data_IF_634784736752
#
_entry.id   IF_634784736752
#
_cell.length_a   1.000
_cell.length_b   1.000
_cell.length_c   1.000
_cell.angle_alpha   90.00
_cell.angle_beta   90.00
_cell.angle_gamma   90.00
#
_symmetry.space_group_name_H-M   'P 1'
#
loop_
_entity.id
_entity.type
_entity.pdbx_description
1 polymer ?
#
# COMPACT_ATOMS: atom_id res chain seq x y z
N UNK A 1 22.16 -10.52 -7.09
CA UNK A 1 20.96 -9.92 -7.02
C UNK A 1 20.31 -10.80 -8.53
N UNK A 2 19.63 -12.17 -8.25
CA UNK A 2 18.73 -12.69 -9.08
C UNK A 2 17.57 -11.42 -9.59
N UNK A 3 17.39 -11.14 -10.39
CA UNK A 3 16.17 -10.61 -11.17
C UNK A 3 15.48 -11.77 -11.16
N UNK A 4 14.31 -11.56 -9.90
CA UNK A 4 13.30 -12.06 -9.84
C UNK A 4 12.52 -11.83 -10.97
N UNK A 5 11.61 -13.02 -11.79
CA UNK A 5 10.80 -12.47 -12.92
C UNK A 5 9.93 -11.56 -12.20
N UNK A 6 9.33 -10.48 -12.81
CA UNK A 6 8.43 -10.37 -12.50
C UNK A 6 7.12 -11.50 -12.89
N UNK A 7 5.99 -11.82 -11.91
CA UNK A 7 5.09 -12.26 -12.45
C UNK A 7 4.03 -11.61 -13.21
N UNK A 8 3.90 -11.00 -13.76
CA UNK A 8 3.33 -10.59 -14.59
C UNK A 8 3.53 -9.99 -16.12
N UNK A 9 2.92 -9.70 -16.88
CA UNK A 9 3.64 -9.68 -18.35
C UNK A 9 3.15 -8.00 -18.36
N UNK A 10 4.34 -8.08 -19.58
CA UNK A 10 4.12 -6.43 -19.49
C UNK A 10 2.81 -5.64 -19.90
N UNK A 11 1.66 -5.92 -20.54
CA UNK A 11 0.50 -5.74 -20.66
C UNK A 11 -0.43 -5.66 -19.37
N UNK A 12 -0.10 -6.73 -18.87
CA UNK A 12 -0.88 -6.95 -17.19
C UNK A 12 -0.75 -5.81 -16.17
N UNK A 13 1.14 -5.52 -16.62
CA UNK A 13 1.54 -4.98 -15.27
C UNK A 13 1.01 -3.09 -15.70
N UNK A 14 1.26 -2.96 -17.25
CA UNK A 14 0.12 -1.35 -17.34
C UNK A 14 -1.09 -1.36 -17.34
N UNK A 15 -2.01 -2.46 -16.99
CA UNK A 15 -3.02 -2.47 -16.64
C UNK A 15 -3.44 -2.66 -15.12
N UNK A 16 -2.26 -3.12 -14.41
CA UNK A 16 -1.92 -2.75 -12.70
C UNK A 16 -1.88 -1.55 -12.15
N UNK A 17 -0.67 -0.87 -12.90
CA UNK A 17 -0.66 0.39 -13.43
C UNK A 17 -1.43 2.00 -13.34
N UNK A 18 -2.18 1.21 -14.85
CA UNK A 18 -4.02 2.35 -14.66
C UNK A 18 -4.51 2.07 -13.43
N UNK A 19 -4.56 0.45 -13.20
CA UNK A 19 -5.72 0.75 -11.86
C UNK A 19 -5.46 1.35 -10.92
N UNK A 20 -4.22 1.28 -10.19
CA UNK A 20 -3.49 1.73 -8.84
C UNK A 20 -3.61 3.56 -9.59
N UNK A 21 -3.47 3.97 -10.25
CA UNK A 21 -3.68 5.42 -10.53
C UNK A 21 -4.67 5.68 -10.90
N UNK A 22 -6.07 4.91 -11.01
CA UNK A 22 -7.46 5.11 -11.40
C UNK A 22 -8.29 4.76 -9.89
N UNK A 23 -7.83 3.87 -9.19
CA UNK A 23 -8.08 3.52 -8.17
C UNK A 23 -7.70 4.39 -6.85
N UNK A 24 -8.16 3.65 -5.78
CA UNK A 24 -7.69 4.25 -4.16
C UNK A 24 -6.92 3.41 -3.70
N UNK A 25 -7.49 1.38 -4.06
CA UNK A 25 -7.46 0.36 -3.31
C UNK A 25 -6.82 -0.63 -4.33
N UNK A 26 -5.82 -1.14 -4.32
CA UNK A 26 -5.35 -2.29 -5.22
C UNK A 26 -4.83 -3.37 -4.11
N UNK A 27 -5.53 -4.61 -3.94
CA UNK A 27 -5.26 -5.58 -3.10
C UNK A 27 -4.63 -6.77 -4.38
N UNK A 28 -3.45 -6.99 -4.42
CA UNK A 28 -2.68 -8.14 -5.27
C UNK A 28 -3.06 -9.77 -3.97
N UNK A 29 -3.77 -10.55 -4.64
CA UNK A 29 -3.85 -11.67 -3.66
C UNK A 29 -3.60 -12.79 -4.78
N UNK A 30 -2.88 -13.74 -3.54
CA UNK A 30 -2.20 -14.90 -4.55
C UNK A 30 -1.46 -15.85 -3.43
N UNK A 31 -1.91 -17.40 -3.46
CA UNK A 31 -1.18 -18.55 -2.52
C UNK A 31 0.33 -18.30 -1.96
N UNK A 32 1.27 -17.63 -2.89
CA UNK A 32 2.57 -17.59 -2.63
C UNK A 32 2.81 -16.07 -2.04
N UNK A 33 3.62 -15.83 -1.04
CA UNK A 33 4.03 -14.41 -0.80
C UNK A 33 5.03 -13.50 -1.46
N UNK A 34 5.82 -14.08 -2.29
CA UNK A 34 7.26 -13.84 -2.86
C UNK A 34 6.40 -13.16 -4.36
N UNK A 35 6.15 -13.94 -5.01
CA UNK A 35 5.52 -13.37 -6.51
C UNK A 35 4.16 -11.92 -6.67
N UNK A 36 3.56 -12.17 -4.96
CA UNK A 36 2.85 -10.80 -4.56
C UNK A 36 3.78 -9.54 -4.16
N UNK A 37 4.64 -9.74 -3.32
CA UNK A 37 5.75 -9.33 -3.00
C UNK A 37 7.07 -8.30 -3.85
N UNK A 38 7.03 -9.35 -5.11
CA UNK A 38 7.59 -8.45 -6.50
C UNK A 38 6.94 -7.92 -6.75
N UNK A 39 5.57 -8.19 -7.28
CA UNK A 39 4.83 -7.23 -8.01
C UNK A 39 4.68 -5.73 -7.59
N UNK A 40 4.02 -5.90 -6.15
CA UNK A 40 3.77 -4.48 -5.78
C UNK A 40 5.15 -3.93 -5.68
N UNK A 41 5.98 -4.63 -5.27
CA UNK A 41 7.42 -3.62 -4.91
C UNK A 41 7.56 -2.74 -6.35
N UNK A 42 7.46 -3.84 -7.64
CA UNK A 42 7.42 -3.13 -8.74
C UNK A 42 6.88 -1.86 -9.35
N UNK A 43 5.28 -2.58 -8.92
CA UNK A 43 4.58 -1.21 -9.24
C UNK A 43 4.75 0.18 -8.36
N UNK A 44 5.45 -0.23 -6.77
CA UNK A 44 5.54 0.76 -6.30
C UNK A 44 7.00 1.69 -6.71
N UNK A 45 7.58 1.13 -7.40
CA UNK A 45 8.80 1.61 -8.02
C UNK A 45 8.72 2.28 -9.39
N UNK A 46 7.86 1.42 -9.92
CA UNK A 46 7.46 2.17 -11.23
C UNK A 46 6.45 3.47 -10.99
N UNK A 47 5.75 3.55 -10.31
CA UNK A 47 5.03 4.48 -9.62
C UNK A 47 5.61 5.60 -8.44
N UNK A 48 6.42 5.77 -8.25
CA UNK A 48 7.14 6.44 -7.56
C UNK A 48 7.14 7.93 -7.89
N UNK A 49 7.71 8.21 -9.50
CA UNK A 49 7.59 9.52 -10.10
C UNK A 49 6.25 10.04 -10.36
N UNK A 50 5.11 8.92 -9.99
CA UNK A 50 3.88 9.69 -10.07
C UNK A 50 3.47 10.18 -8.84
N UNK A 51 3.47 9.92 -7.80
CA UNK A 51 3.43 10.34 -6.39
C UNK A 51 4.11 11.98 -5.77
N UNK A 52 3.68 12.68 -5.76
CA UNK A 52 4.31 14.57 -5.38
C UNK A 52 4.81 14.09 -3.94
N UNK A 53 4.04 13.11 -3.54
CA UNK A 53 4.70 12.88 -1.98
C UNK A 53 5.61 11.72 -1.36
N UNK A 54 5.36 10.83 -2.86
CA UNK A 54 6.47 9.58 -3.04
C UNK A 54 5.60 8.61 -2.42
N UNK A 55 6.28 6.99 -2.39
CA UNK A 55 5.54 5.96 -1.94
C UNK A 55 6.34 5.15 -1.07
N UNK A 56 5.60 5.05 0.49
CA UNK A 56 5.68 3.91 1.53
C UNK A 56 5.78 2.20 0.97
N UNK A 57 7.16 1.68 1.34
CA UNK A 57 6.99 0.46 1.28
C UNK A 57 6.96 0.04 2.69
N UNK A 58 5.70 -0.67 2.99
CA UNK A 58 5.70 -1.25 4.44
C UNK A 58 5.58 -2.87 4.22
N UNK A 59 7.10 -3.92 4.92
CA UNK A 59 6.98 -4.72 4.56
C UNK A 59 6.48 -5.95 5.75
N UNK A 60 5.66 -6.68 5.82
CA UNK A 60 4.66 -7.23 7.39
C UNK A 60 5.34 -8.63 7.41
N UNK A 61 6.33 -8.68 8.42
CA UNK A 61 6.73 -10.43 8.73
C UNK A 61 5.54 -10.70 9.78
N UNK A 62 5.33 -9.75 10.41
CA UNK A 62 4.74 -10.44 11.95
C UNK A 62 3.40 -9.05 12.03
N UNK A 63 2.35 -9.84 13.30
CA UNK A 63 1.11 -8.46 13.06
C UNK A 63 1.81 -7.35 13.78
N UNK A 64 1.10 -6.19 12.48
CA UNK A 64 0.66 -4.87 12.47
C UNK A 64 -0.09 -4.60 13.20
N UNK A 65 -0.22 -3.77 14.06
CA UNK A 65 -0.98 -2.82 14.92
C UNK A 65 -0.58 -1.08 14.03
N UNK A 66 -1.82 -0.23 14.54
CA UNK A 66 -1.56 1.13 14.18
C UNK A 66 0.12 1.54 14.50
N UNK A 67 0.24 1.54 15.61
CA UNK A 67 1.40 1.98 15.91
C UNK A 67 2.33 1.69 15.22
N UNK A 68 2.67 0.34 14.70
CA UNK A 68 3.68 -0.49 14.23
C UNK A 68 3.65 0.66 12.59
N UNK A 69 2.40 0.51 12.05
CA UNK A 69 2.07 1.22 10.83
C UNK A 69 2.38 2.49 10.58
N UNK A 70 2.03 3.26 12.00
CA UNK A 70 2.49 4.73 12.16
C UNK A 70 4.11 4.82 11.88
N UNK A 71 5.18 4.37 12.72
CA UNK A 71 6.09 3.97 13.15
C UNK A 71 6.74 4.02 11.50
N UNK A 72 6.40 2.93 10.53
CA UNK A 72 6.99 2.44 9.67
C UNK A 72 6.51 3.31 8.25
N UNK A 73 5.66 4.02 8.63
CA UNK A 73 5.56 5.14 8.11
C UNK A 73 6.49 6.71 7.91
N UNK A 74 6.62 6.38 9.53
CA UNK A 74 7.26 7.80 10.08
C UNK A 74 8.97 7.76 9.35
N UNK A 75 8.97 6.32 8.95
CA UNK A 75 10.30 6.34 8.82
C UNK A 75 10.80 6.29 7.18
N UNK A 76 10.01 6.49 7.03
CA UNK A 76 10.04 7.11 5.35
C UNK A 76 10.53 8.14 4.72
N UNK A 77 11.49 8.63 4.37
CA UNK A 77 12.42 10.00 4.04
C UNK A 77 11.23 10.91 3.04
N UNK A 78 11.23 11.74 4.15
CA UNK A 78 10.33 12.79 3.63
C UNK A 78 9.09 12.87 4.61
N UNK A 79 8.65 12.21 5.41
CA UNK A 79 7.30 12.30 6.14
C UNK A 79 8.08 12.18 7.44
N UNK A 80 7.20 13.22 8.53
CA UNK A 80 7.69 13.83 9.73
C UNK A 80 6.85 12.73 10.42
N UNK A 81 7.94 12.69 11.90
CA UNK A 81 7.43 11.66 12.93
C UNK A 81 5.98 11.54 13.03
N UNK A 82 4.97 10.60 12.57
CA UNK A 82 3.49 11.01 12.91
C UNK A 82 3.04 10.67 14.70
N UNK A 83 2.76 11.33 15.08
CA UNK A 83 2.08 11.18 16.60
C UNK A 83 1.49 9.61 16.45
N UNK A 84 1.01 8.76 17.41
CA UNK A 84 0.48 7.88 17.18
C UNK A 84 -1.02 8.38 17.47
N UNK A 85 -2.05 8.11 16.51
CA UNK A 85 -3.43 8.69 16.11
C UNK A 85 -3.68 8.76 15.06
N UNK A 86 -5.42 8.70 14.62
CA UNK A 86 -5.75 9.10 13.43
C UNK A 86 -6.01 10.36 13.22
N UNK A 87 -5.92 11.58 14.26
CA UNK A 87 -6.45 12.61 13.63
C UNK A 87 -4.97 13.45 13.31
N UNK A 88 -3.59 13.44 13.31
CA UNK A 88 -2.52 13.72 12.76
C UNK A 88 -2.07 12.79 11.78
N UNK A 89 -2.21 12.24 11.83
CA UNK A 89 -1.93 10.99 10.42
C UNK A 89 -2.81 11.30 9.23
N UNK A 90 -3.90 11.58 9.43
CA UNK A 90 -5.19 12.19 8.40
C UNK A 90 -4.94 13.70 8.27
N UNK A 91 -4.68 14.46 8.80
CA UNK A 91 -4.41 15.89 8.97
C UNK A 91 -3.04 15.85 8.29
N UNK A 92 -2.31 15.28 8.19
CA UNK A 92 -0.59 15.29 7.33
C UNK A 92 -0.94 15.01 5.76
N UNK A 93 -1.90 13.49 5.94
CA UNK A 93 -2.23 13.02 4.82
C UNK A 93 -3.52 13.51 3.55
N UNK A 94 -3.71 14.56 4.37
CA UNK A 94 -5.15 15.08 3.83
C UNK A 94 -4.92 15.67 2.35
N UNK A 95 -3.43 16.70 2.49
CA UNK A 95 -3.06 17.45 1.41
C UNK A 95 -2.05 16.47 0.30
N UNK A 96 -1.73 15.18 0.51
CA UNK A 96 -0.80 14.81 -0.14
C UNK A 96 -1.06 13.59 -0.91
N UNK A 97 -0.61 13.44 -2.25
CA UNK A 97 -0.77 12.37 -2.92
C UNK A 97 0.57 11.47 -3.19
N UNK A 98 -0.08 10.45 -2.62
CA UNK A 98 1.29 9.23 -1.90
C UNK A 98 0.47 8.00 -1.94
N UNK A 99 1.75 7.15 -2.24
CA UNK A 99 1.51 6.05 -2.39
C UNK A 99 1.30 4.74 -1.08
N UNK A 100 0.63 3.95 -0.69
CA UNK A 100 1.16 2.97 0.77
C UNK A 100 1.26 1.36 0.12
N UNK A 101 2.56 0.71 -0.14
CA UNK A 101 2.62 -0.24 -0.47
C UNK A 101 2.21 -1.08 0.73
N UNK A 102 1.73 -2.04 0.94
CA UNK A 102 1.38 -2.85 2.36
C UNK A 102 1.99 -4.56 1.85
N UNK A 103 2.71 -5.18 2.10
CA UNK A 103 3.67 -6.16 1.97
C UNK A 103 3.41 -7.23 3.04
N UNK A 104 2.41 -8.27 2.60
CA UNK A 104 2.01 -9.12 3.57
C UNK A 104 0.42 -8.46 4.41
N UNK A 105 -0.29 -8.31 4.05
CA UNK A 105 -1.44 -7.64 4.74
C UNK A 105 -2.61 -8.60 5.31
N UNK A 106 -1.65 -10.25 5.18
CA UNK A 106 -2.49 -11.03 6.33
C UNK A 106 -2.41 -10.41 7.37
N UNK A 107 -0.86 -9.84 8.20
CA UNK A 107 -0.90 -9.46 9.54
C UNK A 107 -1.38 -8.60 10.00
N UNK A 108 -1.91 -7.69 9.18
CA UNK A 108 -2.89 -5.99 9.81
C UNK A 108 -3.99 -7.06 11.17
N UNK A 109 -3.72 -6.04 11.62
CA UNK A 109 -4.42 -5.90 12.67
C UNK A 109 -6.25 -5.52 12.40
N UNK A 110 -7.06 -6.24 12.73
CA UNK A 110 -8.44 -5.77 12.54
C UNK A 110 -8.59 -4.11 12.61
N UNK A 111 -8.39 -3.75 14.02
CA UNK A 111 -8.04 -2.05 14.38
C UNK A 111 -7.22 -1.67 13.48
N UNK A 112 -6.16 -1.41 12.18
CA UNK A 112 -5.13 -0.95 11.23
C UNK A 112 -6.39 -1.25 9.84
N UNK A 113 -7.19 -2.29 10.16
CA UNK A 113 -8.12 -1.72 8.62
C UNK A 113 -8.93 -0.85 8.70
N UNK A 114 -9.46 -0.87 9.91
CA UNK A 114 -10.50 0.42 10.83
C UNK A 114 -9.78 1.90 10.02
N UNK A 115 -8.64 1.69 10.79
CA UNK A 115 -7.60 3.06 10.92
C UNK A 115 -7.55 3.30 9.26
N UNK A 116 -6.67 2.82 8.53
CA UNK A 116 -6.22 3.02 7.42
C UNK A 116 -7.56 3.24 6.37
N UNK A 117 -8.68 2.90 6.99
CA UNK A 117 -10.12 3.43 6.21
C UNK A 117 -10.55 4.39 6.79
N UNK A 118 -10.40 4.82 7.78
CA UNK A 118 -10.91 6.69 7.83
C UNK A 118 -9.63 7.42 7.40
N UNK A 119 -8.78 6.99 7.72
CA UNK A 119 -7.55 7.47 6.63
C UNK A 119 -7.67 7.86 4.81
N UNK A 120 -8.16 6.64 4.07
CA UNK A 120 -8.59 6.84 3.04
C UNK A 120 -9.70 7.89 2.65
N UNK A 121 -10.62 8.13 3.97
CA UNK A 121 -12.01 9.02 3.16
C UNK A 121 -11.39 10.24 3.89
N UNK A 122 -10.51 10.62 4.56
CA UNK A 122 -10.02 12.10 4.49
C UNK A 122 -8.93 12.45 3.96
N UNK A 123 -7.95 11.42 3.38
CA UNK A 123 -7.03 11.90 2.25
C UNK A 123 -7.35 11.65 0.31
N UNK A 124 -8.16 12.57 -0.01
CA UNK A 124 -8.24 12.05 -1.34
C UNK A 124 -6.96 11.43 -2.49
N UNK A 125 -5.63 12.18 -1.90
CA UNK A 125 -4.93 11.94 -2.91
C UNK A 125 -3.70 10.06 -1.99
N UNK A 126 -4.67 9.68 -0.84
CA UNK A 126 -3.97 8.59 -0.54
C UNK A 126 -4.42 7.22 -1.30
N UNK A 127 -3.25 6.44 -1.87
CA UNK A 127 -3.29 5.16 -2.87
C UNK A 127 -2.99 4.17 -2.24
N UNK A 128 -3.66 3.17 -2.12
CA UNK A 128 -2.96 1.65 -1.28
C UNK A 128 -2.71 0.89 -2.32
N UNK A 129 -1.64 0.18 -2.04
CA UNK A 129 -1.07 -1.29 -3.22
C UNK A 129 -0.75 -2.05 -1.53
N UNK A 130 -1.70 -3.22 -1.54
CA UNK A 130 -1.62 -4.16 -0.56
C UNK A 130 -1.12 -5.79 -1.49
N UNK A 131 -0.15 -6.22 -0.61
CA UNK A 131 -0.20 -8.07 -1.09
C UNK A 131 -0.62 -8.74 0.13
N UNK A 132 -1.31 -9.56 0.00
CA UNK A 132 -1.58 -10.72 0.71
C UNK A 132 -2.59 -11.88 0.74
N UNK A 133 -3.01 -13.07 1.38
CA UNK A 133 -3.92 -13.88 1.22
C UNK A 133 -5.21 -13.70 0.53
N UNK A 134 -5.83 -12.63 1.17
CA UNK A 134 -7.12 -12.19 1.32
C UNK A 134 -7.01 -10.67 0.82
N UNK A 135 -8.11 -10.33 0.33
CA UNK A 135 -8.48 -9.12 -0.32
C UNK A 135 -8.74 -8.04 0.96
N UNK A 136 -8.21 -6.69 0.82
CA UNK A 136 -8.91 -6.08 1.95
C UNK A 136 -10.42 -5.43 1.47
N UNK A 137 -11.14 -5.40 2.81
CA UNK A 137 -12.46 -5.45 2.67
C UNK A 137 -13.20 -3.67 2.90
N UNK A 138 -12.34 -3.17 1.46
CA UNK A 138 -12.60 -1.78 1.66
C UNK A 138 -13.59 -1.32 0.37
N UNK A 139 -13.85 -0.69 0.39
CA UNK A 139 -14.69 -0.21 -0.88
C UNK A 139 -14.47 1.35 -1.32
N UNK A 140 -14.08 1.30 -2.63
CA UNK A 140 -13.92 0.93 -3.74
C UNK A 140 -12.63 -0.01 -3.81
N UNK A 141 -12.51 -0.81 -3.44
CA UNK A 141 -11.30 -2.13 -3.95
C UNK A 141 -10.92 -2.64 -5.19
N UNK A 142 -10.30 -2.48 -5.69
CA UNK A 142 -9.91 -3.10 -6.85
C UNK A 142 -9.02 -5.16 -6.70
N UNK A 143 -9.42 -5.56 -6.50
CA UNK A 143 -8.19 -7.16 -6.44
C UNK A 143 -8.10 -7.62 -7.66
N UNK A 144 -6.91 -7.89 -7.15
CA UNK A 144 -5.94 -8.71 -8.87
C UNK A 144 -5.44 -10.55 -8.29
N UNK A 145 -5.77 -11.24 -9.13
CA UNK A 145 -4.99 -12.11 -8.10
C UNK A 145 -3.94 -13.16 -8.92
N UNK A 146 -2.99 -13.59 -8.36
CA UNK A 146 -1.60 -14.23 -8.88
C UNK A 146 -2.10 -15.86 -8.88
#
# INVERSE_FOLDING_TARGET
MGAGTIPATSAELSRLLTAVRRGRVLTVTGRFREPRSLLVREIGQRLASNFCDGVAVVAMDHRFGVRDLTAALGCVPGIPFLPCGTSNAASWLAERDMLLVLDGCEHLASETLGWLRDLLSVAPGLRILAAGRHPLPFAPERVHRL
#
